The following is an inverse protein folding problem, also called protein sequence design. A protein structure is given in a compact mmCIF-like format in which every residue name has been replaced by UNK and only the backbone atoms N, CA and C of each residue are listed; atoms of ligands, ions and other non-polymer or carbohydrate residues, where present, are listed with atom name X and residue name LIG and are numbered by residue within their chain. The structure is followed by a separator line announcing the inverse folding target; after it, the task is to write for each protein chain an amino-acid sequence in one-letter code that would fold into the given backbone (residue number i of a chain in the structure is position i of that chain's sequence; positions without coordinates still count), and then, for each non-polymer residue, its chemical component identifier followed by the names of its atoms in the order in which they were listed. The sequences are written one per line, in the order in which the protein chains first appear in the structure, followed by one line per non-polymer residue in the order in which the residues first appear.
data_IF_910180617862
#
_entry.id   IF_910180617862
#
_cell.length_a   1.000
_cell.length_b   1.000
_cell.length_c   1.000
_cell.angle_alpha   90.00
_cell.angle_beta   90.00
_cell.angle_gamma   90.00
#
_symmetry.space_group_name_H-M   'P 1'
#
loop_
_entity.id
_entity.type
_entity.pdbx_description
1 polymer ?
#
# COMPACT_ATOMS: atom_id res chain seq x y z
N UNK A 1 21.39 -0.09 14.85
CA UNK A 1 20.79 1.58 13.88
C UNK A 1 19.69 2.17 13.93
N UNK A 2 19.29 2.99 14.20
CA UNK A 2 17.69 3.45 14.04
C UNK A 2 16.97 3.15 13.40
N UNK A 3 15.86 2.34 13.30
CA UNK A 3 15.05 1.77 12.66
C UNK A 3 14.80 3.37 11.91
N UNK A 4 14.35 3.30 10.30
CA UNK A 4 14.02 4.44 9.31
C UNK A 4 12.54 4.47 9.56
N UNK A 5 12.30 6.15 10.09
CA UNK A 5 11.07 6.47 10.19
C UNK A 5 10.31 6.80 8.51
N UNK A 6 9.32 6.34 8.32
CA UNK A 6 8.32 6.98 6.80
C UNK A 6 8.27 8.38 7.07
N UNK A 7 8.29 9.21 6.08
CA UNK A 7 7.68 10.41 6.35
C UNK A 7 6.98 10.89 5.17
N UNK A 8 6.29 10.46 4.59
CA UNK A 8 5.31 10.66 3.74
C UNK A 8 4.49 9.50 2.78
N UNK A 9 3.43 9.44 2.85
CA UNK A 9 2.77 8.79 2.00
C UNK A 9 1.91 9.35 0.84
N UNK A 10 2.11 9.16 -0.73
CA UNK A 10 2.05 9.72 -1.81
C UNK A 10 0.75 8.49 -2.49
N UNK A 11 -0.01 8.88 -2.57
CA UNK A 11 -1.32 7.82 -3.07
C UNK A 11 -1.85 8.24 -4.62
N UNK A 12 -1.27 7.18 -5.74
CA UNK A 12 -2.21 8.30 -6.95
C UNK A 12 -3.52 7.20 -7.07
N UNK A 13 -4.42 7.78 -7.47
CA UNK A 13 -6.34 7.20 -7.68
C UNK A 13 -5.84 7.00 -9.19
N UNK A 14 -7.36 5.96 -9.39
CA UNK A 14 -7.18 5.66 -11.01
C UNK A 14 -7.87 6.77 -11.56
N UNK A 15 -8.56 7.35 -11.18
CA UNK A 15 -8.89 9.37 -11.73
C UNK A 15 -7.63 10.14 -11.94
N UNK A 16 -6.28 9.64 -11.79
CA UNK A 16 -5.24 10.62 -12.17
C UNK A 16 -4.57 11.45 -11.02
N UNK A 17 -5.46 11.60 -9.65
CA UNK A 17 -5.60 12.31 -8.79
C UNK A 17 -4.56 12.04 -8.15
N UNK A 18 -3.35 12.76 -7.62
CA UNK A 18 -2.55 12.40 -6.47
C UNK A 18 -2.39 13.20 -5.69
N UNK A 19 -2.14 12.46 -4.62
CA UNK A 19 -2.73 12.85 -2.95
C UNK A 19 -1.76 12.44 -1.97
N UNK A 20 -0.91 13.31 -1.47
CA UNK A 20 0.12 13.54 -0.95
C UNK A 20 -0.19 13.70 0.99
N UNK A 21 -0.02 12.45 1.84
CA UNK A 21 -0.09 12.54 3.09
C UNK A 21 1.23 12.68 3.88
N UNK A 22 1.62 13.90 4.45
CA UNK A 22 2.49 14.40 5.36
C UNK A 22 2.14 14.30 7.25
N UNK A 23 1.14 13.99 7.48
CA UNK A 23 0.63 13.53 8.64
C UNK A 23 1.37 12.49 9.40
N UNK A 24 2.35 12.27 10.13
CA UNK A 24 2.65 11.20 11.07
C UNK A 24 2.23 10.28 11.14
N UNK A 25 0.57 11.06 11.92
CA UNK A 25 -0.28 9.62 12.28
C UNK A 25 -1.03 8.84 11.15
N UNK A 26 -0.96 9.79 10.07
CA UNK A 26 -2.00 8.70 8.97
C UNK A 26 -0.62 7.91 8.03
N UNK A 27 0.92 8.46 8.52
CA UNK A 27 2.02 7.68 7.65
C UNK A 27 2.05 6.42 8.31
N UNK A 28 1.83 6.67 9.82
CA UNK A 28 2.43 5.62 10.96
C UNK A 28 0.73 4.60 10.37
N UNK A 29 -0.02 4.83 10.18
CA UNK A 29 -1.12 3.69 10.08
C UNK A 29 -1.27 3.34 9.03
N UNK A 30 -0.71 3.57 7.82
CA UNK A 30 -0.40 3.14 6.82
C UNK A 30 0.57 2.20 6.68
N UNK A 31 1.53 2.79 7.50
CA UNK A 31 2.56 1.68 7.86
C UNK A 31 2.34 0.55 8.42
N UNK A 32 1.72 0.00 9.66
CA UNK A 32 0.82 -0.45 10.66
C UNK A 32 0.23 -1.47 9.68
N UNK A 33 -0.69 -1.06 8.77
CA UNK A 33 -1.53 -1.83 7.60
C UNK A 33 -0.88 -2.77 6.75
N UNK A 34 0.74 -2.14 6.08
CA UNK A 34 1.12 -2.69 5.44
C UNK A 34 2.23 -3.77 6.28
N UNK A 35 2.62 -3.43 7.49
CA UNK A 35 3.34 -4.34 8.04
C UNK A 35 2.37 -6.36 8.23
N UNK A 36 0.90 -6.00 8.44
CA UNK A 36 0.26 -6.69 8.46
C UNK A 36 -0.51 -7.15 7.46
N UNK A 37 0.17 -7.02 6.06
CA UNK A 37 0.29 -7.73 4.98
C UNK A 37 0.61 -8.77 4.60
N UNK A 38 -0.28 -10.30 4.72
CA UNK A 38 0.39 -11.54 4.58
C UNK A 38 0.95 -11.21 3.29
N UNK A 39 2.70 -11.69 3.16
CA UNK A 39 3.42 -11.87 2.06
C UNK A 39 3.71 -12.77 1.48
N UNK A 40 3.03 -13.04 0.30
CA UNK A 40 3.63 -14.85 -0.02
C UNK A 40 4.71 -14.39 -0.99
N UNK A 41 5.49 -15.65 -0.80
CA UNK A 41 6.85 -15.90 -1.44
C UNK A 41 6.45 -16.67 -2.88
N UNK A 42 7.32 -16.21 -3.79
CA UNK A 42 7.64 -17.49 -4.90
C UNK A 42 6.60 -17.04 -6.10
N UNK A 43 5.37 -16.37 -5.99
CA UNK A 43 4.24 -16.12 -7.10
C UNK A 43 3.31 -14.40 -6.85
N UNK A 44 3.77 -13.58 -8.01
CA UNK A 44 2.65 -12.73 -8.27
C UNK A 44 1.55 -13.21 -9.46
N UNK A 45 1.00 -13.31 -8.33
CA UNK A 45 -0.63 -13.25 -9.24
C UNK A 45 -0.99 -12.20 -10.66
N UNK A 46 -1.14 -12.51 -11.92
CA UNK A 46 -1.56 -11.78 -13.07
C UNK A 46 -2.93 -10.99 -12.42
N UNK A 47 -3.49 -10.17 -12.11
CA UNK A 47 -4.55 -9.39 -11.64
C UNK A 47 -5.33 -8.82 -13.41
N UNK A 48 -6.52 -9.67 -13.52
CA UNK A 48 -7.52 -9.40 -14.65
C UNK A 48 -7.97 -8.06 -15.00
N UNK A 49 -7.39 -6.85 -13.49
CA UNK A 49 -8.07 -5.85 -13.81
C UNK A 49 -6.88 -5.12 -13.19
N UNK A 50 -6.95 -3.50 -13.82
CA UNK A 50 -6.27 -2.12 -13.60
C UNK A 50 -6.50 -2.23 -11.87
N UNK A 51 -5.62 -1.62 -10.73
CA UNK A 51 -5.38 -1.93 -9.29
C UNK A 51 -6.50 -0.58 -8.97
N UNK A 52 -7.20 -0.95 -7.58
CA UNK A 52 -8.52 0.15 -7.45
C UNK A 52 -7.44 1.53 -6.60
N UNK A 53 -5.74 1.66 -6.17
CA UNK A 53 -4.94 2.48 -5.86
C UNK A 53 -3.55 2.20 -6.18
N UNK A 54 -3.27 2.95 -6.60
CA UNK A 54 -1.20 2.67 -6.11
C UNK A 54 -0.92 3.81 -5.58
N UNK A 55 0.10 3.61 -4.27
CA UNK A 55 0.66 4.64 -3.65
C UNK A 55 2.27 4.19 -3.41
N UNK A 56 2.77 5.32 -2.63
CA UNK A 56 4.19 5.36 -2.22
C UNK A 56 4.45 5.11 -1.07
N UNK A 57 5.29 4.69 -0.37
CA UNK A 57 5.72 4.93 1.08
C UNK A 57 7.78 5.73 0.78
N UNK A 58 7.38 7.21 1.08
CA UNK A 58 8.91 7.60 1.29
C UNK A 58 9.09 7.48 2.21
N UNK A 59 10.32 6.99 2.60
CA UNK A 59 11.18 6.78 3.67
C UNK A 59 12.73 7.98 3.45
N UNK A 60 13.11 8.79 4.48
CA UNK A 60 14.25 9.58 4.60
C UNK A 60 15.21 8.98 3.31
N UNK A 61 15.85 9.57 2.92
CA UNK A 61 17.09 9.03 1.99
C UNK A 61 16.94 7.67 1.94
N UNK A 62 15.72 6.92 1.24
CA UNK A 62 15.73 5.69 0.23
C UNK A 62 15.08 5.65 -0.92
N UNK A 63 14.99 4.39 -1.56
CA UNK A 63 14.17 4.65 -2.99
C UNK A 63 12.92 3.96 -2.15
N UNK A 64 11.57 4.78 -3.41
CA UNK A 64 10.25 5.12 -2.93
C UNK A 64 9.99 2.95 -3.06
N UNK A 65 9.11 2.65 -1.45
CA UNK A 65 8.40 1.44 -2.34
C UNK A 65 6.80 1.84 -2.74
N UNK A 66 6.91 0.98 -3.70
CA UNK A 66 5.84 1.07 -4.76
C UNK A 66 4.31 0.08 -4.54
N UNK A 67 3.36 0.20 -4.21
CA UNK A 67 2.22 -0.58 -3.89
C UNK A 67 0.89 0.07 -4.64
N UNK A 68 0.28 -1.30 -5.56
CA UNK A 68 -0.82 -1.37 -5.64
C UNK A 68 -1.80 -2.01 -5.46
N UNK A 69 -3.22 -1.68 -5.05
CA UNK A 69 -3.96 -2.11 -4.28
C UNK A 69 -5.21 -2.65 -4.62
N UNK A 70 -5.77 -4.15 -4.79
CA UNK A 70 -7.20 -4.37 -5.13
C UNK A 70 -8.13 -4.43 -3.83
N UNK A 71 -9.24 -3.81 -3.80
CA UNK A 71 -10.23 -4.60 -2.88
C UNK A 71 -11.11 -5.67 -3.67
N UNK A 72 -11.22 -6.16 -3.20
CA UNK A 72 -12.76 -6.83 -3.37
C UNK A 72 -13.94 -7.22 -2.38
N UNK A 73 -14.98 -7.18 -3.25
CA UNK A 73 -16.13 -7.50 -2.68
C UNK A 73 -16.62 -8.40 -1.03
N UNK A 74 -15.61 -9.29 -0.74
CA UNK A 74 -15.79 -9.80 0.38
C UNK A 74 -14.96 -9.03 1.39
N UNK A 75 -14.19 -8.18 1.33
CA UNK A 75 -13.67 -7.31 2.18
C UNK A 75 -12.49 -7.58 2.27
N UNK A 76 -11.83 -8.49 1.62
CA UNK A 76 -10.36 -8.35 1.20
C UNK A 76 -9.10 -7.30 0.65
N UNK A 77 -8.38 -7.39 0.67
CA UNK A 77 -7.38 -6.99 -0.17
C UNK A 77 -6.27 -7.58 -0.69
N UNK A 78 -5.86 -7.40 -1.51
CA UNK A 78 -4.79 -8.08 -2.73
C UNK A 78 -3.35 -6.87 -2.57
N UNK A 79 -2.54 -7.07 -2.55
CA UNK A 79 -1.43 -5.88 -2.79
C UNK A 79 0.07 -6.48 -3.16
N UNK A 80 0.31 -5.68 -4.79
CA UNK A 80 1.54 -6.16 -4.90
C UNK A 80 2.66 -4.84 -4.53
N UNK A 81 3.66 -5.40 -3.63
CA UNK A 81 4.89 -4.20 -3.13
C UNK A 81 5.74 -4.58 -4.68
N UNK A 82 6.15 -3.41 -5.37
CA UNK A 82 7.04 -3.25 -5.96
C UNK A 82 8.50 -2.72 -5.59
N UNK A 83 9.72 -3.55 -5.80
CA UNK A 83 10.86 -3.23 -5.48
C UNK A 83 12.08 -3.31 -6.43
N UNK A 84 12.88 -2.62 -6.09
CA UNK A 84 14.03 -2.74 -7.39
C UNK A 84 14.52 -4.28 -7.45
N UNK A 85 14.24 -4.97 -6.23
CA UNK A 85 14.85 -6.48 -5.96
C UNK A 85 13.79 -7.19 -6.32
N UNK A 86 12.52 -6.80 -7.35
CA UNK A 86 11.36 -7.94 -7.70
C UNK A 86 10.24 -6.97 -6.80
N UNK A 87 8.97 -7.93 -7.08
CA UNK A 87 7.84 -7.74 -6.46
C UNK A 87 7.65 -8.63 -5.58
N UNK A 88 6.43 -8.60 -4.79
CA UNK A 88 5.71 -9.31 -3.52
C UNK A 88 4.69 -9.37 -3.91
N UNK A 89 3.66 -10.76 -4.26
CA UNK A 89 2.09 -10.76 -3.46
C UNK A 89 1.96 -10.64 -2.03
N UNK A 90 1.01 -9.88 -1.71
CA UNK A 90 0.23 -10.47 -0.31
C UNK A 90 -1.51 -10.11 0.03
N UNK A 91 -1.59 -10.71 1.07
CA UNK A 91 -3.04 -10.08 1.38
C UNK A 91 -3.64 -9.70 2.31
N UNK A 92 -4.51 -8.59 2.86
CA UNK A 92 -4.85 -7.96 3.88
C UNK A 92 -6.09 -8.69 4.10
N UNK A 93 -6.43 -8.64 5.63
CA UNK A 93 -7.90 -8.92 6.53
C UNK A 93 -8.90 -7.53 6.67
N UNK A 94 -10.39 -8.21 6.64
CA UNK A 94 -11.05 -7.20 6.73
C UNK A 94 -11.18 -5.95 7.47
N UNK A 95 -10.74 -5.97 8.28
CA UNK A 95 -10.47 -4.86 9.83
C UNK A 95 -9.65 -3.72 8.85
N UNK A 96 -8.49 -4.34 8.56
CA UNK A 96 -7.32 -3.60 7.87
C UNK A 96 -7.72 -3.19 6.85
N UNK A 97 -8.49 -3.96 5.71
CA UNK A 97 -9.32 -3.42 4.36
C UNK A 97 -9.65 -2.07 4.31
N UNK A 98 -10.49 -1.94 5.41
CA UNK A 98 -11.76 -1.34 5.55
C UNK A 98 -11.18 0.16 6.08
N UNK A 99 -9.74 0.63 6.91
CA UNK A 99 -9.17 1.70 6.95
C UNK A 99 -8.28 2.10 6.03
N UNK A 100 -7.58 1.02 5.29
CA UNK A 100 -6.98 1.34 4.38
C UNK A 100 -7.67 1.85 3.06
N UNK A 101 -8.79 1.34 2.99
CA UNK A 101 -9.67 1.77 1.60
C UNK A 101 -10.05 2.98 2.12
N UNK A 102 -10.42 3.94 3.41
CA UNK A 102 -10.85 4.66 3.67
C UNK A 102 -9.72 5.90 3.61
N UNK A 103 -8.38 5.54 3.78
CA UNK A 103 -6.51 6.47 3.90
C UNK A 103 -7.01 6.63 2.06
N UNK A 104 -6.85 5.31 1.15
CA UNK A 104 -6.61 5.63 -0.25
C UNK A 104 -7.88 6.44 -1.11
N UNK A 105 -8.78 6.27 -0.68
CA UNK A 105 -10.03 6.26 -1.68
C UNK A 105 -10.82 7.57 -0.43
N UNK A 106 -11.01 8.03 0.51
CA UNK A 106 -11.47 8.43 1.16
C UNK A 106 -13.01 7.67 1.46
N UNK A 107 -13.45 6.75 1.37
CA UNK A 107 -14.50 6.00 1.19
C UNK A 107 -14.60 4.70 2.03
#
# INVERSE_FOLDING_TARGET
MPAKKPSEVVIQKTNGYETNIDDTTMVEKVMTIVEEVNWKKGSIPSMAREEDARFWINYDNKEKETYQVWFNKYGNAELIKRSTNGSTYGTLKADKVKQLKEILLGS
#
